data_IF_664365501371
#
_entry.id   IF_664365501371
#
_cell.length_a   1.000
_cell.length_b   1.000
_cell.length_c   1.000
_cell.angle_alpha   90.00
_cell.angle_beta   90.00
_cell.angle_gamma   90.00
#
_symmetry.space_group_name_H-M   'P 1'
#
loop_
_entity.id
_entity.type
_entity.pdbx_description
1 polymer ?
#
# COMPACT_ATOMS: atom_id res chain seq x y z
N UNK A 1 29.36 5.21 2.68
CA UNK A 1 28.40 6.04 2.25
C UNK A 1 28.90 6.85 0.98
N UNK A 2 28.54 6.77 -0.03
CA UNK A 2 28.58 7.29 -1.21
C UNK A 2 27.92 8.93 -1.58
N UNK A 3 28.20 9.54 -0.79
CA UNK A 3 27.45 10.89 -1.08
C UNK A 3 28.47 11.84 -2.16
N UNK A 4 29.75 11.56 -1.88
CA UNK A 4 30.85 12.29 -3.53
C UNK A 4 30.88 11.42 -4.52
N UNK A 5 30.06 10.30 -4.65
CA UNK A 5 30.84 9.56 -5.65
C UNK A 5 29.43 9.59 -6.71
N UNK A 6 29.62 9.76 -8.50
CA UNK A 6 29.43 9.88 -9.10
C UNK A 6 28.14 8.93 -9.38
N UNK A 7 27.06 8.82 -9.94
CA UNK A 7 25.79 8.15 -10.06
C UNK A 7 26.76 6.92 -10.96
N UNK A 8 27.27 6.99 -11.54
CA UNK A 8 28.21 6.28 -12.93
C UNK A 8 29.03 5.57 -12.48
N UNK A 9 29.11 5.73 -10.79
CA UNK A 9 30.35 5.01 -10.17
C UNK A 9 29.59 4.33 -9.01
N UNK A 10 28.76 4.23 -8.45
CA UNK A 10 28.01 3.80 -7.49
C UNK A 10 26.95 2.66 -7.84
N UNK A 11 27.47 1.72 -9.12
CA UNK A 11 27.12 0.60 -9.50
C UNK A 11 25.48 0.18 -9.08
N UNK A 12 24.58 1.10 -9.13
CA UNK A 12 23.24 1.38 -8.90
C UNK A 12 22.92 1.16 -10.46
N UNK A 13 21.45 0.10 -10.50
CA UNK A 13 20.46 1.06 -12.10
C UNK A 13 19.18 1.74 -11.53
N UNK A 14 19.03 2.48 -12.04
CA UNK A 14 17.70 3.04 -12.23
C UNK A 14 16.96 2.93 -13.76
N UNK A 15 15.73 2.55 -13.26
CA UNK A 15 14.46 2.49 -14.01
C UNK A 15 13.27 3.63 -14.10
N UNK A 16 13.33 4.57 -14.54
CA UNK A 16 12.50 5.69 -14.89
C UNK A 16 11.04 5.51 -15.49
N UNK A 17 10.39 6.03 -14.66
CA UNK A 17 8.93 5.98 -15.28
C UNK A 17 8.19 6.38 -16.82
N UNK A 18 9.20 7.34 -17.45
CA UNK A 18 9.17 7.49 -18.66
C UNK A 18 9.91 5.85 -19.11
N UNK A 19 9.90 5.05 -19.96
CA UNK A 19 10.91 3.96 -19.97
C UNK A 19 12.40 4.36 -20.71
N UNK A 20 12.36 5.94 -21.24
CA UNK A 20 13.43 6.51 -21.63
C UNK A 20 14.39 5.53 -23.00
N UNK A 21 13.60 5.00 -23.25
CA UNK A 21 14.63 3.42 -24.46
C UNK A 21 14.99 5.01 -25.20
N UNK A 22 15.88 4.39 -26.12
CA UNK A 22 16.16 5.17 -27.66
C UNK A 22 15.38 4.65 -28.91
N UNK A 23 14.44 5.36 -29.22
CA UNK A 23 13.70 4.96 -30.45
C UNK A 23 14.21 4.31 -31.47
N UNK A 24 15.91 5.29 -31.63
CA UNK A 24 16.39 4.66 -33.22
C UNK A 24 16.95 3.10 -33.53
N UNK A 25 17.20 2.99 -31.83
CA UNK A 25 18.12 1.62 -31.64
C UNK A 25 17.14 0.54 -31.56
N UNK A 26 17.63 -0.53 -31.77
CA UNK A 26 17.09 -2.19 -31.44
C UNK A 26 16.64 -2.53 -29.95
N UNK A 27 16.11 -3.13 -29.52
CA UNK A 27 15.72 -3.93 -28.33
C UNK A 27 17.45 -4.08 -27.20
N UNK A 28 17.77 -5.02 -28.93
CA UNK A 28 19.11 -5.49 -28.06
C UNK A 28 20.33 -3.90 -28.27
N UNK A 29 20.19 -3.42 -28.63
CA UNK A 29 21.14 -2.25 -28.70
C UNK A 29 21.04 -1.06 -27.70
N UNK A 30 19.56 -1.15 -27.33
CA UNK A 30 18.54 -0.34 -25.92
C UNK A 30 19.41 -1.15 -24.92
N UNK A 31 19.65 -2.32 -24.59
CA UNK A 31 20.39 -3.17 -23.86
C UNK A 31 21.60 -3.22 -23.30
N UNK A 32 21.94 -3.52 -24.33
CA UNK A 32 23.67 -3.56 -24.86
C UNK A 32 24.09 -2.17 -24.64
N UNK A 33 23.70 -0.66 -24.82
CA UNK A 33 24.59 0.55 -24.70
C UNK A 33 25.25 0.83 -23.48
N UNK A 34 24.40 0.82 -22.14
CA UNK A 34 25.34 0.41 -20.75
C UNK A 34 26.61 -0.09 -20.79
N UNK A 35 26.64 -1.00 -21.54
CA UNK A 35 27.62 -2.15 -21.43
C UNK A 35 28.67 -1.63 -22.21
N UNK A 36 28.46 -1.37 -23.41
CA UNK A 36 29.20 -0.55 -24.63
C UNK A 36 29.79 0.31 -24.55
N UNK A 37 29.33 1.01 -23.54
CA UNK A 37 30.04 2.16 -22.82
C UNK A 37 30.99 1.62 -21.77
N UNK A 38 31.10 0.97 -21.01
CA UNK A 38 32.08 0.58 -19.87
C UNK A 38 32.86 -0.57 -21.00
N UNK A 39 32.79 -0.48 -22.19
CA UNK A 39 33.86 -1.25 -22.66
C UNK A 39 33.80 -3.11 -22.37
N UNK A 40 32.58 -3.23 -22.28
CA UNK A 40 32.48 -4.49 -21.91
C UNK A 40 32.91 -5.66 -23.20
N UNK A 41 33.30 -6.92 -23.18
CA UNK A 41 33.83 -7.20 -24.44
C UNK A 41 32.48 -7.93 -24.84
N UNK A 42 32.64 -7.75 -26.13
CA UNK A 42 31.51 -8.22 -27.15
C UNK A 42 30.67 -9.33 -26.91
N UNK A 43 31.41 -10.83 -26.51
CA UNK A 43 30.94 -11.59 -26.14
C UNK A 43 29.84 -11.73 -24.49
N UNK A 44 30.54 -11.25 -24.35
CA UNK A 44 29.86 -10.76 -22.55
C UNK A 44 28.78 -9.97 -22.59
N UNK A 45 29.05 -9.27 -23.69
CA UNK A 45 27.30 -8.05 -24.24
C UNK A 45 26.94 -9.19 -24.95
N UNK A 46 26.94 -9.65 -25.34
CA UNK A 46 26.05 -11.09 -26.27
C UNK A 46 25.04 -12.03 -25.21
N UNK A 47 26.49 -12.74 -23.81
CA UNK A 47 25.78 -13.43 -23.40
C UNK A 47 24.60 -12.58 -21.97
N UNK A 48 24.62 -11.79 -21.43
CA UNK A 48 23.73 -11.00 -20.73
C UNK A 48 22.82 -10.38 -21.02
N UNK A 49 22.54 -9.72 -22.18
CA UNK A 49 21.42 -9.60 -22.82
C UNK A 49 20.94 -10.80 -23.45
N UNK A 50 21.31 -12.00 -23.74
CA UNK A 50 20.11 -13.18 -23.89
C UNK A 50 19.41 -13.44 -22.58
N UNK A 51 20.65 -13.45 -21.71
CA UNK A 51 19.72 -14.12 -20.59
C UNK A 51 19.00 -13.33 -20.13
N UNK A 52 19.32 -12.09 -20.01
CA UNK A 52 18.28 -10.93 -19.20
C UNK A 52 16.70 -10.80 -20.29
N UNK A 53 17.29 -10.83 -21.47
CA UNK A 53 16.07 -11.18 -22.89
C UNK A 53 14.73 -12.15 -22.09
N UNK A 54 15.92 -13.46 -22.18
CA UNK A 54 15.27 -14.71 -21.59
C UNK A 54 13.79 -14.71 -20.25
N UNK A 55 14.88 -13.81 -18.99
CA UNK A 55 14.80 -13.90 -18.14
C UNK A 55 13.53 -12.81 -18.20
N UNK A 56 13.25 -11.90 -19.06
CA UNK A 56 11.91 -11.37 -18.92
C UNK A 56 11.01 -11.34 -20.30
N UNK A 57 11.28 -12.79 -21.03
CA UNK A 57 10.16 -13.11 -22.02
C UNK A 57 10.44 -11.85 -23.29
N UNK A 58 11.71 -11.90 -23.68
CA UNK A 58 11.59 -10.83 -24.80
C UNK A 58 12.82 -11.19 -25.70
N UNK A 59 13.32 -12.42 -25.60
CA UNK A 59 13.82 -12.66 -26.94
C UNK A 59 13.64 -12.50 -28.31
N UNK A 60 12.45 -13.31 -28.38
CA UNK A 60 12.32 -13.14 -29.73
C UNK A 60 11.45 -11.13 -30.22
N UNK A 61 12.11 -10.61 -29.55
CA UNK A 61 12.15 -9.13 -29.99
C UNK A 61 13.23 -7.99 -29.84
N UNK A 62 14.09 -8.81 -29.72
CA UNK A 62 15.89 -8.49 -29.72
C UNK A 62 16.17 -7.44 -31.08
N UNK A 63 15.73 -8.07 -31.82
CA UNK A 63 15.73 -7.23 -32.94
C UNK A 63 14.96 -5.77 -33.57
N UNK A 64 13.67 -5.72 -32.80
CA UNK A 64 12.56 -4.83 -32.73
C UNK A 64 13.02 -3.64 -32.34
N UNK A 65 12.59 -2.27 -33.12
CA UNK A 65 12.47 -1.17 -32.52
C UNK A 65 11.12 -0.86 -30.97
N UNK A 66 11.69 -0.23 -30.36
CA UNK A 66 10.71 0.66 -29.07
C UNK A 66 8.76 1.03 -30.00
N UNK A 67 9.04 1.74 -31.30
CA UNK A 67 8.05 1.77 -31.69
C UNK A 67 6.79 0.48 -32.19
N UNK A 68 7.61 -0.74 -32.00
CA UNK A 68 6.80 -1.82 -32.57
C UNK A 68 6.69 -2.68 -31.36
N UNK A 69 6.94 -2.08 -29.88
CA UNK A 69 6.19 -2.75 -29.14
C UNK A 69 4.81 -2.27 -28.09
N UNK A 70 4.50 -3.39 -27.44
CA UNK A 70 3.46 -2.86 -26.85
C UNK A 70 4.00 -1.74 -25.39
N UNK A 71 3.38 -1.38 -25.10
CA UNK A 71 3.43 -0.59 -23.36
C UNK A 71 4.23 -1.83 -22.54
N UNK A 72 3.69 -2.79 -22.22
CA UNK A 72 4.57 -3.75 -21.19
C UNK A 72 5.65 -4.28 -21.81
N UNK A 73 5.88 -4.52 -22.99
CA UNK A 73 6.77 -4.85 -23.77
C UNK A 73 8.12 -3.66 -23.48
N UNK A 74 8.31 -2.44 -23.56
CA UNK A 74 8.60 -1.43 -23.77
C UNK A 74 9.69 -1.46 -22.21
N UNK A 75 8.15 -1.35 -21.00
CA UNK A 75 8.96 -1.59 -19.75
C UNK A 75 9.55 -2.86 -19.71
N UNK A 76 9.44 -3.72 -19.89
CA UNK A 76 10.12 -5.15 -19.83
C UNK A 76 11.78 -5.07 -20.50
N UNK A 77 11.46 -4.28 -22.19
CA UNK A 77 12.97 -3.87 -22.59
C UNK A 77 13.56 -2.84 -21.32
N UNK A 78 13.20 -1.86 -20.48
CA UNK A 78 13.45 -1.05 -19.73
C UNK A 78 14.19 -1.40 -18.68
N UNK A 79 13.59 -2.03 -18.20
CA UNK A 79 13.96 -3.18 -16.65
C UNK A 79 15.01 -4.07 -16.84
N UNK A 80 14.96 -4.88 -18.60
CA UNK A 80 16.26 -5.46 -19.25
C UNK A 80 17.51 -4.45 -19.44
N UNK A 81 17.30 -3.56 -19.83
CA UNK A 81 18.55 -1.99 -19.74
C UNK A 81 19.35 -2.25 -18.26
N UNK A 82 18.59 -2.22 -17.29
CA UNK A 82 19.05 -2.10 -16.08
C UNK A 82 19.72 -3.93 -15.20
N UNK A 83 19.52 -4.67 -15.99
CA UNK A 83 19.76 -6.04 -15.33
C UNK A 83 20.99 -6.55 -16.03
N UNK A 84 20.59 -6.28 -17.16
CA UNK A 84 22.11 -6.53 -18.10
C UNK A 84 23.52 -6.01 -17.07
N UNK A 85 23.65 -4.84 -16.67
CA UNK A 85 24.10 -4.27 -15.92
C UNK A 85 24.59 -4.99 -14.43
N UNK A 86 23.72 -5.72 -14.09
CA UNK A 86 24.10 -6.68 -12.71
C UNK A 86 24.66 -5.86 -11.27
N UNK A 87 23.38 -4.63 -11.19
CA UNK A 87 23.96 -3.85 -9.85
C UNK A 87 23.79 -4.51 -9.14
N UNK A 88 24.16 -3.71 -7.78
CA UNK A 88 24.28 -4.03 -6.73
C UNK A 88 22.95 -3.41 -6.02
N UNK A 89 21.73 -2.80 -6.34
CA UNK A 89 21.06 -2.46 -6.18
C UNK A 89 20.38 -1.42 -7.23
N UNK A 90 19.02 -1.78 -7.40
CA UNK A 90 18.04 -1.76 -8.30
C UNK A 90 16.95 -0.24 -8.13
N UNK A 91 16.96 0.69 -8.61
CA UNK A 91 16.22 1.76 -8.23
C UNK A 91 14.49 2.16 -9.09
N UNK A 92 13.63 2.34 -8.65
CA UNK A 92 12.74 2.05 -9.42
C UNK A 92 11.90 3.31 -9.28
N UNK A 93 11.55 4.15 -10.34
CA UNK A 93 11.09 5.24 -9.93
C UNK A 93 9.34 5.41 -10.98
N UNK A 94 8.48 5.04 -10.02
CA UNK A 94 7.03 4.57 -10.48
C UNK A 94 6.90 3.96 -12.14
N UNK A 95 7.39 2.93 -11.91
CA UNK A 95 7.40 2.26 -13.63
C UNK A 95 6.42 1.93 -13.88
N UNK A 96 5.37 1.67 -13.18
CA UNK A 96 4.21 1.53 -13.32
C UNK A 96 2.84 2.70 -13.40
N UNK A 97 3.12 3.60 -13.19
CA UNK A 97 2.21 4.37 -13.50
C UNK A 97 1.76 5.03 -14.45
N UNK A 98 2.95 4.74 -15.87
CA UNK A 98 2.18 5.12 -17.31
C UNK A 98 1.66 3.86 -17.78
N UNK A 99 1.25 2.74 -17.07
CA UNK A 99 0.34 1.61 -17.47
C UNK A 99 -1.14 1.54 -17.05
N UNK A 100 -1.73 1.12 -18.13
CA UNK A 100 -3.87 0.83 -17.55
C UNK A 100 -3.52 0.11 -16.38
N UNK A 101 -4.90 0.01 -15.78
CA UNK A 101 -4.98 -0.76 -14.67
C UNK A 101 -4.87 -2.43 -15.03
N UNK A 102 -5.41 -2.67 -16.02
CA UNK A 102 -5.16 -4.28 -15.89
C UNK A 102 -3.64 -4.54 -16.33
N UNK A 103 -2.89 -4.27 -17.52
CA UNK A 103 -1.67 -4.33 -17.65
C UNK A 103 -0.74 -4.08 -16.20
N UNK A 104 -0.90 -3.24 -15.47
CA UNK A 104 -0.37 -3.03 -13.74
C UNK A 104 -0.56 -3.89 -13.13
N UNK A 105 -1.45 -4.39 -12.99
CA UNK A 105 -1.66 -6.03 -12.29
C UNK A 105 -1.29 -6.97 -12.81
N UNK A 106 -0.66 -7.46 -13.96
CA UNK A 106 0.25 -8.61 -14.27
C UNK A 106 1.29 -7.45 -14.16
N UNK A 107 1.73 -6.32 -14.32
CA UNK A 107 3.34 -6.23 -14.58
C UNK A 107 4.11 -6.14 -12.96
N UNK A 108 2.60 -5.94 -11.77
CA UNK A 108 2.97 -6.06 -10.44
C UNK A 108 3.67 -7.64 -10.26
N UNK A 109 3.11 -8.01 -10.67
CA UNK A 109 2.84 -9.79 -10.36
C UNK A 109 4.44 -9.90 -11.05
N UNK A 110 4.46 -10.10 -12.32
CA UNK A 110 5.63 -10.55 -13.04
C UNK A 110 7.09 -9.51 -12.18
N UNK A 111 7.26 -8.15 -12.31
CA UNK A 111 8.16 -7.13 -10.96
C UNK A 111 8.05 -7.91 -9.79
N UNK A 112 7.05 -8.49 -9.26
CA UNK A 112 7.42 -9.19 -7.91
C UNK A 112 8.70 -10.82 -8.06
N UNK A 113 8.13 -11.45 -8.95
CA UNK A 113 8.48 -12.60 -9.28
C UNK A 113 10.44 -12.65 -10.05
N UNK A 114 10.37 -11.29 -10.67
CA UNK A 114 11.49 -11.11 -11.16
C UNK A 114 12.50 -10.22 -9.99
N UNK A 115 12.44 -9.62 -9.00
CA UNK A 115 12.81 -9.43 -7.67
C UNK A 115 12.98 -11.08 -7.12
N UNK A 116 12.16 -11.96 -6.81
CA UNK A 116 12.60 -13.06 -6.16
C UNK A 116 13.43 -13.54 -6.92
N UNK A 117 13.63 -13.41 -7.84
CA UNK A 117 14.15 -14.53 -8.92
C UNK A 117 15.98 -13.98 -8.87
N UNK A 118 15.89 -12.21 -9.08
CA UNK A 118 17.23 -12.32 -9.16
C UNK A 118 18.46 -11.64 -7.63
N UNK A 119 16.94 -11.95 -6.41
CA UNK A 119 17.42 -11.99 -5.66
C UNK A 119 18.60 -10.51 -4.55
N UNK A 120 18.25 -9.48 -5.65
CA UNK A 120 19.01 -8.42 -5.46
C UNK A 120 18.28 -7.56 -4.84
N UNK A 121 18.97 -6.01 -4.20
CA UNK A 121 18.13 -5.21 -3.30
C UNK A 121 17.37 -4.15 -4.34
N UNK A 122 16.07 -3.97 -4.05
CA UNK A 122 15.07 -3.01 -4.96
C UNK A 122 14.69 -1.98 -4.24
N UNK A 123 14.90 -0.71 -4.22
CA UNK A 123 14.31 0.41 -3.81
C UNK A 123 13.28 1.10 -4.94
N UNK A 124 12.13 1.02 -4.42
CA UNK A 124 10.71 0.93 -5.66
C UNK A 124 10.26 2.45 -4.49
N UNK A 125 9.86 3.27 -5.85
CA UNK A 125 9.12 4.29 -5.41
C UNK A 125 7.64 4.58 -6.01
N UNK A 126 6.60 4.58 -4.97
CA UNK A 126 5.13 4.90 -5.56
C UNK A 126 4.17 5.36 -4.95
N UNK A 127 3.52 6.04 -5.39
CA UNK A 127 1.75 6.52 -4.33
C UNK A 127 0.84 5.59 -4.37
N UNK A 128 0.98 4.26 -5.44
CA UNK A 128 -0.22 3.59 -5.02
C UNK A 128 -0.23 2.64 -4.08
N UNK A 129 -0.93 2.48 -3.38
CA UNK A 129 -1.28 2.02 -1.95
C UNK A 129 -0.82 0.49 -2.56
N UNK A 130 -1.23 0.16 -3.07
CA UNK A 130 -1.57 -1.60 -3.21
C UNK A 130 -0.01 -2.24 -4.01
N UNK A 131 0.49 -1.11 -4.92
CA UNK A 131 1.90 -1.73 -5.39
C UNK A 131 2.56 -1.76 -4.04
N UNK A 132 2.55 -0.92 -3.19
CA UNK A 132 3.33 -0.97 -1.91
C UNK A 132 3.17 -2.30 -0.93
N UNK A 133 1.78 -2.42 -0.64
CA UNK A 133 1.16 -3.29 0.01
C UNK A 133 1.50 -4.81 -0.98
N UNK A 134 1.60 -5.13 -2.22
CA UNK A 134 2.00 -6.26 -2.71
C UNK A 134 3.16 -6.43 -2.91
N UNK A 135 3.83 -5.50 -3.33
CA UNK A 135 5.24 -5.83 -3.61
C UNK A 135 6.38 -5.59 -2.68
N UNK A 136 5.78 -4.79 -1.78
CA UNK A 136 7.09 -4.54 -0.52
C UNK A 136 7.34 -5.33 0.39
N UNK A 137 8.43 -5.88 0.66
CA UNK A 137 9.02 -6.20 1.89
C UNK A 137 9.18 -5.85 3.14
N UNK A 138 9.34 -4.53 2.73
CA UNK A 138 9.30 -3.35 3.61
C UNK A 138 8.94 -2.11 3.00
N UNK A 139 7.96 -1.40 3.76
CA UNK A 139 7.71 0.26 3.09
C UNK A 139 8.14 1.62 3.72
N UNK A 140 8.24 2.45 3.71
CA UNK A 140 9.11 3.75 3.96
C UNK A 140 7.72 4.59 3.86
N UNK A 141 6.82 4.88 4.46
CA UNK A 141 5.80 6.13 4.09
C UNK A 141 5.99 7.08 4.91
N UNK A 142 6.41 8.33 3.77
CA UNK A 142 6.81 9.63 3.79
C UNK A 142 6.03 10.63 3.59
N UNK A 143 5.97 11.62 4.37
CA UNK A 143 4.87 12.81 4.30
C UNK A 143 6.06 14.38 4.17
N UNK A 144 5.65 15.25 3.30
CA UNK A 144 6.73 16.21 3.19
C UNK A 144 8.18 16.27 3.76
N UNK A 145 8.42 15.22 2.96
CA UNK A 145 10.02 14.45 3.49
C UNK A 145 10.49 13.82 4.61
N UNK A 146 9.43 13.92 5.33
CA UNK A 146 9.87 13.29 6.71
C UNK A 146 9.32 11.98 6.87
N UNK A 147 10.02 10.83 7.23
CA UNK A 147 9.77 9.05 7.40
C UNK A 147 8.86 9.07 8.27
N UNK A 148 7.50 8.73 8.32
CA UNK A 148 6.85 8.63 9.17
C UNK A 148 6.80 7.25 9.71
N UNK A 149 6.95 6.15 9.07
CA UNK A 149 7.23 4.71 9.43
C UNK A 149 7.76 3.78 8.36
N UNK A 150 8.63 3.13 8.86
CA UNK A 150 9.22 2.09 7.81
C UNK A 150 9.46 0.66 8.39
N UNK A 151 8.68 -0.43 8.00
CA UNK A 151 7.94 -1.30 8.41
C UNK A 151 7.47 -2.27 7.45
N UNK A 152 7.11 -3.93 7.74
CA UNK A 152 6.60 -4.79 7.03
C UNK A 152 5.29 -4.14 6.59
N UNK A 153 4.55 -4.39 5.21
CA UNK A 153 2.80 -4.35 4.95
C UNK A 153 2.06 -4.15 5.76
N UNK A 154 2.10 -5.36 7.08
CA UNK A 154 1.32 -5.80 7.57
C UNK A 154 1.20 -5.07 8.86
N UNK A 155 2.24 -4.44 9.34
CA UNK A 155 2.52 -3.78 10.67
C UNK A 155 2.25 -2.58 10.22
N UNK A 156 2.27 -2.02 8.80
CA UNK A 156 2.01 -0.87 8.63
C UNK A 156 0.19 -0.51 8.93
N UNK A 157 -0.15 -1.73 8.33
CA UNK A 157 -1.73 -1.76 7.99
C UNK A 157 -2.69 -2.16 9.61
N UNK A 158 -1.70 -2.63 10.36
CA UNK A 158 -2.16 -3.55 11.74
C UNK A 158 -1.80 -2.44 12.84
N UNK A 159 -0.67 -1.61 12.49
CA UNK A 159 0.05 -1.26 13.62
C UNK A 159 0.59 0.30 13.15
N UNK A 160 -0.41 1.18 12.78
CA UNK A 160 -0.20 2.57 12.44
C UNK A 160 0.29 3.18 13.61
N UNK A 161 1.60 4.19 13.41
CA UNK A 161 2.48 4.78 14.75
C UNK A 161 1.75 6.44 14.49
N UNK A 162 1.01 6.68 13.15
CA UNK A 162 0.25 7.63 13.49
C UNK A 162 -0.70 7.79 12.69
N UNK A 163 -1.62 9.22 13.19
CA UNK A 163 -2.97 9.00 11.97
C UNK A 163 -2.86 9.49 10.77
N UNK A 164 -1.79 9.77 10.40
CA UNK A 164 -0.96 9.79 8.71
C UNK A 164 -1.10 8.68 8.36
N UNK A 165 -0.40 7.21 9.46
CA UNK A 165 0.09 6.26 8.53
C UNK A 165 -1.28 5.31 8.53
N UNK A 166 -2.42 5.70 9.67
CA UNK A 166 -3.60 4.96 9.72
C UNK A 166 -4.59 5.62 8.71
N UNK A 167 -4.59 6.24 8.35
CA UNK A 167 -5.23 7.37 7.16
C UNK A 167 -4.84 6.93 6.20
N UNK A 168 -3.57 6.82 5.62
CA UNK A 168 -2.84 7.02 4.02
C UNK A 168 -3.03 5.52 3.77
N UNK A 169 -2.31 4.39 4.59
CA UNK A 169 -2.38 3.25 4.43
C UNK A 169 -4.02 2.50 4.38
N UNK A 170 -4.34 2.03 3.38
CA UNK A 170 -5.84 0.83 3.31
C UNK A 170 -7.02 1.85 2.62
N UNK A 171 -7.22 1.06 1.63
CA UNK A 171 -8.68 1.51 1.13
C UNK A 171 -9.86 0.62 1.12
N UNK A 172 -11.06 1.21 1.42
CA UNK A 172 -11.05 2.52 2.08
C UNK A 172 -9.98 3.05 3.61
N UNK A 173 -9.81 4.35 3.76
CA UNK A 173 -9.12 4.56 4.76
C UNK A 173 -9.87 4.21 6.08
N UNK A 174 -8.88 4.02 7.16
CA UNK A 174 -9.87 4.17 8.33
C UNK A 174 -10.62 5.36 8.75
N UNK A 175 -11.69 5.00 9.86
CA UNK A 175 -12.70 5.96 10.38
C UNK A 175 -12.01 6.56 11.47
N UNK A 176 -12.42 7.65 11.65
CA UNK A 176 -11.84 8.40 12.77
C UNK A 176 -12.99 9.09 13.51
N UNK A 177 -12.69 9.19 15.22
CA UNK A 177 -14.04 9.62 16.03
C UNK A 177 -13.39 10.31 16.77
N UNK A 178 -13.17 11.99 16.84
CA UNK A 178 -12.59 12.62 18.38
C UNK A 178 -14.23 11.80 19.90
N UNK A 179 -13.15 11.34 20.40
CA UNK A 179 -14.00 10.73 21.84
C UNK A 179 -13.72 10.79 22.73
N UNK A 180 -14.09 10.39 23.95
CA UNK A 180 -13.75 11.01 25.28
C UNK A 180 -13.28 9.79 26.19
N UNK A 181 -12.53 9.39 26.77
CA UNK A 181 -11.79 7.94 27.65
C UNK A 181 -12.88 8.54 29.19
N UNK A 182 -14.09 7.50 28.74
CA UNK A 182 -14.37 7.60 30.19
C UNK A 182 -15.16 6.50 31.23
N UNK A 183 -14.97 6.24 31.83
CA UNK A 183 -14.99 5.03 33.20
C UNK A 183 -16.29 4.87 34.08
N UNK A 184 -16.91 3.51 34.13
CA UNK A 184 -18.28 2.83 34.42
C UNK A 184 -18.29 1.91 35.30
N UNK A 185 -18.00 2.03 36.53
CA UNK A 185 -17.69 0.34 37.32
C UNK A 185 -16.34 -0.25 37.30
N UNK A 186 -15.30 0.77 36.90
CA UNK A 186 -14.23 0.10 36.86
C UNK A 186 -14.06 -0.35 35.19
N UNK A 187 -14.44 -0.08 34.15
CA UNK A 187 -14.90 -0.27 33.26
C UNK A 187 -14.28 0.90 32.23
N UNK A 188 -13.73 1.04 30.96
CA UNK A 188 -12.99 2.09 30.16
C UNK A 188 -14.42 1.80 29.23
N UNK A 189 -14.88 3.28 28.97
CA UNK A 189 -15.22 3.37 27.45
C UNK A 189 -14.94 4.19 27.01
N UNK A 190 -15.26 4.67 25.65
CA UNK A 190 -14.83 5.71 24.48
C UNK A 190 -16.14 5.95 24.37
N UNK A 191 -16.19 7.68 24.55
CA UNK A 191 -17.78 7.70 24.26
C UNK A 191 -17.74 9.08 22.91
N UNK A 192 -17.96 8.28 21.81
CA UNK A 192 -18.52 9.79 20.93
C UNK A 192 -19.74 10.66 21.13
N UNK A 193 -20.09 10.58 22.29
CA UNK A 193 -21.70 11.43 21.92
C UNK A 193 -22.40 10.75 21.51
N UNK A 194 -22.82 10.21 20.32
CA UNK A 194 -23.71 9.35 19.76
C UNK A 194 -23.54 8.10 20.13
N UNK A 195 -22.53 7.59 20.10
CA UNK A 195 -22.35 5.82 20.50
C UNK A 195 -21.07 5.89 21.61
N UNK A 196 -21.38 5.03 22.71
CA UNK A 196 -20.39 4.49 23.65
C UNK A 196 -19.78 3.25 23.46
N UNK A 197 -18.82 2.87 23.10
CA UNK A 197 -18.39 1.48 23.22
C UNK A 197 -17.44 1.33 24.42
N UNK A 198 -17.23 -0.24 24.79
CA UNK A 198 -16.66 -0.78 25.65
C UNK A 198 -15.11 -0.80 25.13
N UNK A 199 -14.47 -0.52 26.07
CA UNK A 199 -12.67 -0.90 25.54
C UNK A 199 -12.27 -2.49 25.72
N UNK A 200 -11.82 -2.88 25.14
CA UNK A 200 -11.23 -4.20 25.90
C UNK A 200 -10.07 -4.26 26.59
N UNK A 201 -10.36 -5.39 27.65
CA UNK A 201 -9.78 -4.99 28.92
C UNK A 201 -7.83 -5.05 28.47
N UNK A 202 -7.31 -6.06 27.43
CA UNK A 202 -6.17 -5.50 27.08
C UNK A 202 -5.91 -4.55 26.45
N UNK A 203 -6.33 -3.40 26.09
CA UNK A 203 -6.44 -2.25 25.65
C UNK A 203 -6.53 -1.12 26.58
N UNK A 204 -7.07 -1.11 27.95
CA UNK A 204 -7.84 -0.64 28.47
C UNK A 204 -6.94 0.41 29.49
N UNK A 205 -5.84 -0.69 29.72
CA UNK A 205 -4.40 -0.27 30.81
C UNK A 205 -3.45 0.72 29.56
N UNK A 206 -3.74 0.75 28.72
CA UNK A 206 -2.73 1.95 27.67
C UNK A 206 -3.57 2.84 27.86
N UNK A 207 -4.92 3.44 27.71
CA UNK A 207 -5.70 4.32 27.98
C UNK A 207 -6.06 5.09 29.56
N UNK A 208 -5.54 4.13 30.49
CA UNK A 208 -5.54 4.96 31.68
C UNK A 208 -5.46 6.57 31.74
N UNK A 209 -4.00 6.81 31.39
CA UNK A 209 -3.61 8.13 31.19
C UNK A 209 -4.30 9.33 30.20
N UNK A 210 -5.33 8.58 29.90
CA UNK A 210 -6.34 9.13 29.13
C UNK A 210 -7.90 9.49 29.64
N UNK A 211 -7.87 8.68 30.83
CA UNK A 211 -9.41 8.74 31.49
C UNK A 211 -9.92 10.32 31.79
N UNK A 212 -10.79 10.94 31.16
CA UNK A 212 -11.66 11.89 31.37
C UNK A 212 -10.95 13.13 30.13
N UNK A 213 -10.24 12.35 29.24
CA UNK A 213 -9.79 12.86 28.41
C UNK A 213 -10.25 12.75 26.34
N UNK A 214 -9.69 13.43 25.87
CA UNK A 214 -10.15 13.15 24.77
C UNK A 214 -9.30 12.39 24.01
N UNK A 215 -9.65 11.85 22.84
CA UNK A 215 -8.66 10.71 22.12
C UNK A 215 -9.49 10.39 20.46
N UNK A 216 -8.47 10.30 19.27
CA UNK A 216 -8.96 10.28 18.67
C UNK A 216 -9.31 8.27 18.23
N UNK A 217 -10.30 8.05 18.08
CA UNK A 217 -10.59 6.79 17.93
C UNK A 217 -10.49 6.24 16.60
N UNK A 218 -9.84 5.11 16.08
CA UNK A 218 -9.61 4.78 14.94
C UNK A 218 -10.28 3.28 14.66
N UNK A 219 -10.94 3.03 13.42
CA UNK A 219 -11.34 1.86 12.93
C UNK A 219 -11.81 1.31 11.58
N UNK A 220 -11.02 0.42 11.13
CA UNK A 220 -11.13 0.43 9.67
C UNK A 220 -12.22 -0.22 9.44
N UNK A 221 -12.47 0.28 7.91
CA UNK A 221 -13.70 0.06 7.56
C UNK A 221 -14.64 -1.90 7.58
N UNK A 222 -13.35 -2.29 7.36
CA UNK A 222 -13.71 -4.17 7.45
C UNK A 222 -13.68 -4.46 8.83
N UNK A 223 -13.34 -4.00 9.96
CA UNK A 223 -13.54 -4.08 11.35
C UNK A 223 -15.04 -3.68 11.64
N UNK A 224 -15.86 -3.35 10.37
CA UNK A 224 -17.22 -2.96 10.79
C UNK A 224 -18.09 -3.76 10.27
N UNK A 225 -19.43 -4.35 10.97
CA UNK A 225 -19.60 -5.60 10.29
C UNK A 225 -20.98 -5.03 10.35
N UNK A 226 -22.53 -6.21 9.25
CA UNK A 226 -23.51 -6.02 9.28
C UNK A 226 -23.92 -7.12 10.31
N UNK A 227 -24.85 -6.43 11.49
CA UNK A 227 -25.00 -8.13 12.03
C UNK A 227 -25.13 -9.45 11.79
N UNK A 228 -26.03 -9.53 11.21
CA UNK A 228 -26.54 -10.82 10.55
C UNK A 228 -25.03 -11.65 9.93
N UNK A 229 -24.01 -11.01 9.64
CA UNK A 229 -22.79 -11.28 8.97
C UNK A 229 -21.78 -11.32 9.89
N UNK A 230 -21.76 -10.95 11.19
CA UNK A 230 -20.76 -10.80 12.03
C UNK A 230 -19.64 -12.07 11.93
N UNK A 231 -18.37 -12.02 12.04
CA UNK A 231 -17.74 -12.78 12.31
C UNK A 231 -17.68 -13.50 13.89
N UNK A 232 -17.42 -15.41 13.63
CA UNK A 232 -17.47 -15.32 15.11
C UNK A 232 -16.22 -15.27 15.76
N UNK A 233 -16.33 -14.36 17.23
CA UNK A 233 -15.26 -14.73 18.05
C UNK A 233 -14.42 -13.17 18.17
N UNK A 234 -15.66 -12.14 17.39
CA UNK A 234 -14.80 -10.49 17.41
C UNK A 234 -14.96 -10.16 18.81
N UNK A 235 -14.35 -9.38 19.72
CA UNK A 235 -15.27 -8.30 20.82
C UNK A 235 -16.00 -6.91 20.06
N UNK A 236 -17.08 -7.33 20.16
CA UNK A 236 -18.66 -6.97 19.45
C UNK A 236 -18.92 -5.74 20.62
N UNK A 237 -18.74 -4.40 19.83
CA UNK A 237 -19.39 -3.16 20.12
C UNK A 237 -20.29 -2.65 19.25
N UNK A 238 -21.57 -2.20 19.76
CA UNK A 238 -22.85 -1.50 18.40
C UNK A 238 -22.98 -0.09 18.53
N UNK A 239 -22.96 0.36 17.01
CA UNK A 239 -23.30 1.93 16.67
C UNK A 239 -24.78 1.94 15.88
N UNK A 240 -25.70 2.95 16.66
CA UNK A 240 -26.76 3.21 15.40
C UNK A 240 -26.66 4.04 14.50
N UNK A 241 -26.78 3.73 13.38
CA UNK A 241 -26.56 4.21 11.95
C UNK A 241 -27.38 4.64 11.32
N UNK A 242 -27.53 5.28 10.62
CA UNK A 242 -28.45 5.48 9.47
C UNK A 242 -27.80 5.19 7.92
N UNK A 243 -27.74 4.60 6.63
CA UNK A 243 -27.16 4.31 5.41
C UNK A 243 -27.67 5.38 4.80
N UNK A 244 -26.74 5.99 4.09
CA UNK A 244 -26.25 7.28 3.63
C UNK A 244 -26.02 6.57 1.82
N UNK A 245 -25.59 5.80 2.08
CA UNK A 245 -24.77 5.36 0.22
C UNK A 245 -24.42 4.00 0.48
N UNK A 246 -24.84 3.16 -0.18
CA UNK A 246 -24.34 2.10 -0.60
C UNK A 246 -23.97 2.11 -2.14
N UNK A 247 -22.42 1.06 -1.68
CA UNK A 247 -21.35 1.55 -3.05
C UNK A 247 -21.36 -0.25 -3.34
N UNK A 248 -21.16 -0.57 -4.49
CA UNK A 248 -21.40 -2.44 -4.71
C UNK A 248 -20.56 -2.36 -5.53
N UNK A 249 -19.64 -3.28 -5.04
CA UNK A 249 -17.80 -3.16 -5.34
C UNK A 249 -18.00 -5.07 -6.06
N UNK A 250 -19.11 -5.81 -5.88
CA UNK A 250 -19.36 -7.47 -6.55
C UNK A 250 -19.35 -7.79 -5.09
N UNK A 251 -17.71 -8.50 -4.80
CA UNK A 251 -17.74 -9.23 -3.77
C UNK A 251 -17.79 -8.75 -2.33
N UNK A 252 -18.06 -7.31 -2.15
CA UNK A 252 -18.56 -6.76 -1.11
C UNK A 252 -18.62 -5.23 -1.29
N UNK A 253 -19.77 -5.48 -0.11
CA UNK A 253 -20.34 -3.66 -0.35
C UNK A 253 -19.87 -2.64 0.88
N UNK A 254 -19.45 -1.37 0.23
CA UNK A 254 -19.37 -0.01 1.21
C UNK A 254 -20.44 1.00 1.98
N UNK A 255 -20.67 0.55 3.10
CA UNK A 255 -21.53 1.54 3.79
C UNK A 255 -21.07 2.29 3.81
N UNK A 256 -21.66 3.74 3.28
CA UNK A 256 -21.39 5.51 4.04
C UNK A 256 -22.32 5.31 5.01
N UNK A 257 -22.37 5.38 6.47
CA UNK A 257 -23.18 5.09 7.17
C UNK A 257 -22.97 7.12 8.32
N UNK A 258 -23.87 6.85 9.02
CA UNK A 258 -24.40 8.25 9.35
C UNK A 258 -24.74 8.02 11.05
N UNK A 259 -23.99 8.56 11.93
CA UNK A 259 -24.65 8.33 13.19
C UNK A 259 -24.51 9.91 14.06
N UNK A 260 -25.12 10.53 14.54
CA UNK A 260 -25.54 12.05 14.32
C UNK A 260 -25.14 12.86 13.24
N UNK A 261 -23.83 13.59 13.28
CA UNK A 261 -23.44 14.54 12.06
C UNK A 261 -21.97 13.86 11.44
N UNK A 262 -21.75 13.12 12.00
CA UNK A 262 -20.50 12.21 11.56
C UNK A 262 -20.82 11.28 10.28
N UNK A 263 -19.74 10.49 9.70
CA UNK A 263 -20.20 9.90 8.32
C UNK A 263 -18.81 9.09 8.63
N UNK A 264 -19.05 7.66 8.19
CA UNK A 264 -18.27 6.70 8.70
C UNK A 264 -18.42 5.81 7.83
N UNK A 265 -17.68 4.75 7.09
CA UNK A 265 -17.59 3.79 6.07
C UNK A 265 -17.46 2.68 6.97
N UNK A 266 -18.14 1.35 6.35
CA UNK A 266 -18.20 0.06 6.93
C UNK A 266 -17.85 -0.76 5.58
N UNK A 267 -17.18 -1.96 5.51
CA UNK A 267 -17.21 -2.71 4.52
C UNK A 267 -17.70 -4.04 4.89
N UNK A 268 -18.69 -4.29 4.15
CA UNK A 268 -19.60 -5.69 4.60
C UNK A 268 -19.69 -6.08 4.10
N UNK A 269 -20.26 -8.11 3.98
CA UNK A 269 -20.56 -8.71 3.36
C UNK A 269 -21.81 -8.55 2.28
N UNK A 270 -21.21 -8.73 1.20
CA UNK A 270 -22.25 -8.46 -0.16
C UNK A 270 -23.55 -8.93 0.20
N UNK A 271 -23.88 -10.01 0.69
CA UNK A 271 -25.05 -10.71 1.09
C UNK A 271 -25.99 -9.45 2.29
N UNK A 272 -25.41 -8.55 2.32
CA UNK A 272 -26.46 -7.36 3.26
C UNK A 272 -27.13 -7.06 2.70
N UNK A 273 -29.12 -7.08 3.35
CA UNK A 273 -30.00 -6.30 2.92
C UNK A 273 -30.02 -5.04 3.96
N UNK A 274 -28.92 -4.26 3.76
CA UNK A 274 -28.70 -2.49 4.29
C UNK A 274 -29.36 -1.58 2.55
N UNK A 275 -29.91 -0.75 2.85
CA UNK A 275 -30.75 -0.08 1.77
C UNK A 275 -30.28 1.57 1.99
N UNK A 276 -29.96 2.49 0.77
CA UNK A 276 -29.86 4.03 1.55
C UNK A 276 -31.00 4.38 2.39
N UNK A 277 -31.40 4.74 3.65
CA UNK A 277 -32.17 5.52 4.33
C UNK A 277 -32.30 4.61 5.53
N UNK A 278 -32.27 3.49 5.61
CA UNK A 278 -32.46 2.67 6.91
C UNK A 278 -31.69 2.76 8.10
N UNK A 279 -32.48 2.64 8.75
CA UNK A 279 -30.93 2.21 10.00
C UNK A 279 -30.42 0.96 9.94
N UNK A 280 -29.18 0.86 10.67
CA UNK A 280 -28.59 -0.23 11.12
C UNK A 280 -27.66 -0.44 12.71
N UNK A 281 -27.61 -1.62 13.62
CA UNK A 281 -26.99 -1.22 14.19
C UNK A 281 -24.88 -1.98 13.68
N UNK A 282 -24.86 -1.31 13.57
CA UNK A 282 -23.39 -1.60 13.23
C UNK A 282 -22.89 -2.17 14.10
N UNK A 283 -21.99 -3.34 13.21
CA UNK A 283 -21.07 -3.82 14.75
C UNK A 283 -19.34 -3.81 14.36
N UNK A 284 -19.15 -3.22 15.53
CA UNK A 284 -17.39 -2.70 15.81
C UNK A 284 -16.53 -4.11 16.46
N UNK A 285 -15.47 -4.54 15.64
CA UNK A 285 -14.96 -5.55 16.33
C UNK A 285 -13.86 -4.94 17.04
N UNK A 286 -14.04 -4.62 18.39
CA UNK A 286 -13.41 -3.60 19.70
C UNK A 286 -11.92 -4.23 19.30
N UNK A 287 -11.72 -5.48 19.25
CA UNK A 287 -10.32 -6.35 19.21
C UNK A 287 -9.02 -5.22 18.48
N UNK A 288 -9.32 -4.68 17.16
CA UNK A 288 -8.61 -3.96 16.26
C UNK A 288 -9.17 -2.76 16.19
N UNK A 289 -9.64 -1.84 17.92
CA UNK A 289 -9.70 -0.81 17.63
C UNK A 289 -8.38 0.10 17.76
N UNK A 290 -7.94 1.71 17.53
CA UNK A 290 -6.94 2.17 17.26
C UNK A 290 -7.31 3.02 18.34
N UNK A 291 -6.30 3.96 18.72
CA UNK A 291 -6.18 5.07 19.68
C UNK A 291 -5.41 6.07 19.03
N UNK A 292 -5.45 7.17 18.51
CA UNK A 292 -4.36 8.29 18.95
C UNK A 292 -4.50 9.39 20.10
N UNK A 293 -3.12 9.99 20.16
CA UNK A 293 -3.47 10.88 20.59
C UNK A 293 -3.76 12.73 20.41
N UNK A 294 -4.51 13.43 20.61
CA UNK A 294 -5.37 14.19 19.67
C UNK A 294 -4.48 15.89 19.36
N UNK A 295 -3.29 16.01 20.34
CA UNK A 295 -2.20 16.60 20.27
C UNK A 295 -0.86 16.51 19.25
N UNK A 296 -0.04 15.12 19.73
CA UNK A 296 0.84 14.65 18.95
C UNK A 296 0.12 13.67 17.71
N UNK A 297 -0.99 13.33 17.34
CA UNK A 297 -1.08 12.84 16.65
C UNK A 297 -0.52 11.55 16.34
N UNK A 298 0.33 11.08 17.17
CA UNK A 298 0.53 9.75 17.89
C UNK A 298 -0.32 8.94 18.39
N UNK A 299 -0.10 7.45 17.50
CA UNK A 299 -0.70 6.03 18.17
C UNK A 299 -0.40 5.90 19.77
N UNK A 300 -1.38 5.87 20.37
CA UNK A 300 -1.20 5.22 21.77
C UNK A 300 -1.17 3.36 21.67
N UNK A 301 -1.61 3.06 20.59
CA UNK A 301 -1.76 1.62 20.38
C UNK A 301 -2.33 1.25 18.53
#
# INVERSE_FOLDING_TARGET
VVNDVPPKDRDIAMVFQSYALYPHMSVYDNMAFGLKLRKVPKQEIDRRVKEAAEILGIADLLDRKPRQLSGGQRQRVAVGRAIVREPQVFLMDEPLSNLDAKLRVHARAELSKLHQRLGTTWIYVTHDQVEAMTMGTRIAVQKDGVLQQLDTPQNLYERPTNLFVAGFIGSPAMNFFDTTVVEEDGTLFIDGGTFRLRVPEEKARLLLPYKGKGIIFGIRPEDIHDPEFTPPGIQEARIKARVDVTELMGNEIFLYLLTGQKTFIARVDPRTRARVGTEIEAVLNMANMHAFDPQTEEAIF
#
